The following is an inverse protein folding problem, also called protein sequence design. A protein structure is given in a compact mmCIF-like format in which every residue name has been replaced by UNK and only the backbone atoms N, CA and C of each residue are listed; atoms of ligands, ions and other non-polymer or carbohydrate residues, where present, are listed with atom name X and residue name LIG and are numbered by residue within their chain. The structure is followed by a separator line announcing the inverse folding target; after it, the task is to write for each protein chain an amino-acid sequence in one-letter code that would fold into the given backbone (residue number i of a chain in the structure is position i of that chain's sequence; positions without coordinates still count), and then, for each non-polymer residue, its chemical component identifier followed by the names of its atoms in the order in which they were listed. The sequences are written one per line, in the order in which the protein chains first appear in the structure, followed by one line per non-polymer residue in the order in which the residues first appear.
data_IF_339123957220
#
_entry.id   IF_339123957220
#
_cell.length_a   1.000
_cell.length_b   1.000
_cell.length_c   1.000
_cell.angle_alpha   90.00
_cell.angle_beta   90.00
_cell.angle_gamma   90.00
#
_symmetry.space_group_name_H-M   'P 1'
#
loop_
_entity.id
_entity.type
_entity.pdbx_description
1 polymer ?
#
# COMPACT_ATOMS: atom_id res chain seq x y z
N UNK A 1 16.18 15.56 42.88
CA UNK A 1 16.89 14.60 41.91
C UNK A 1 16.70 13.53 42.04
N UNK A 2 16.31 13.17 41.00
CA UNK A 2 16.49 11.14 40.47
C UNK A 2 15.98 11.49 39.14
N UNK A 3 16.96 11.29 38.12
CA UNK A 3 16.59 11.20 36.43
C UNK A 3 15.23 10.29 36.24
N UNK A 4 14.51 10.74 35.50
CA UNK A 4 13.60 9.76 34.10
C UNK A 4 14.17 9.74 33.25
N UNK A 5 15.02 8.87 33.23
CA UNK A 5 15.44 9.22 31.29
C UNK A 5 14.61 8.12 30.64
N UNK A 6 13.16 8.73 30.38
CA UNK A 6 12.98 7.68 29.20
C UNK A 6 13.55 7.46 27.97
N UNK A 7 14.70 6.77 27.94
CA UNK A 7 15.17 6.16 26.68
C UNK A 7 14.81 5.42 26.05
N UNK A 8 13.17 5.77 24.93
CA UNK A 8 12.35 5.71 24.14
C UNK A 8 13.41 5.44 22.54
N UNK A 9 14.27 4.57 22.62
CA UNK A 9 15.03 3.93 21.55
C UNK A 9 14.12 3.65 20.69
N UNK A 10 13.16 3.99 19.79
CA UNK A 10 12.53 4.13 19.01
C UNK A 10 13.02 3.30 17.70
N UNK A 11 13.17 1.92 17.99
CA UNK A 11 13.94 0.43 17.17
C UNK A 11 13.35 0.86 15.82
N UNK A 12 13.86 1.42 14.81
CA UNK A 12 14.11 1.50 13.65
C UNK A 12 13.53 -0.12 12.97
N UNK A 13 12.48 -0.58 12.96
CA UNK A 13 11.81 -1.78 12.60
C UNK A 13 12.15 -1.89 10.89
N UNK A 14 12.15 -2.10 10.19
CA UNK A 14 12.21 -2.52 9.08
C UNK A 14 10.14 -2.12 8.82
N UNK A 15 9.93 -1.42 7.90
CA UNK A 15 8.69 -1.16 7.21
C UNK A 15 8.31 -2.63 6.58
N UNK A 16 7.58 -4.30 7.15
CA UNK A 16 7.48 -4.57 6.25
C UNK A 16 6.60 -4.25 5.16
N UNK A 17 6.68 -4.73 3.91
CA UNK A 17 5.43 -3.72 2.92
C UNK A 17 4.69 -5.17 2.83
N UNK A 18 5.05 -6.00 2.19
CA UNK A 18 4.33 -7.16 1.36
C UNK A 18 4.66 -8.62 1.99
N UNK A 19 5.91 -8.97 3.13
CA UNK A 19 6.10 -10.51 3.39
C UNK A 19 4.46 -10.33 4.29
N UNK A 20 3.67 -10.51 3.94
CA UNK A 20 2.11 -11.30 3.65
C UNK A 20 3.22 -12.82 3.99
N UNK A 21 3.43 -12.90 5.03
CA UNK A 21 3.21 -14.23 5.84
C UNK A 21 2.05 -13.93 6.87
N UNK A 22 0.56 -13.79 6.53
CA UNK A 22 0.12 -13.99 8.03
C UNK A 22 0.75 -15.04 8.84
N UNK A 23 -0.09 -15.29 10.21
CA UNK A 23 0.15 -16.26 11.08
C UNK A 23 0.71 -17.58 10.38
N UNK A 24 -0.15 -18.19 9.21
CA UNK A 24 -0.14 -19.30 8.86
C UNK A 24 0.96 -19.90 6.97
N UNK A 25 2.05 -18.23 7.21
CA UNK A 25 2.60 -18.31 5.72
C UNK A 25 2.22 -17.46 4.47
N UNK A 26 0.49 -17.15 4.50
CA UNK A 26 0.09 -16.90 3.39
C UNK A 26 0.51 -15.12 3.01
N UNK A 27 -0.03 -14.60 2.12
CA UNK A 27 0.10 -13.14 1.43
C UNK A 27 -1.09 -12.31 1.94
N UNK A 28 -0.66 -11.13 2.20
CA UNK A 28 -1.96 -10.47 2.84
C UNK A 28 -3.51 -10.34 2.11
N UNK A 29 -4.33 -9.81 2.49
CA UNK A 29 -5.29 -9.64 1.57
C UNK A 29 -5.61 -9.06 0.78
N UNK A 30 -4.73 -7.75 0.53
CA UNK A 30 -4.46 -7.10 -0.86
C UNK A 30 -3.63 -7.98 -1.90
N UNK A 31 -2.86 -8.56 -1.41
CA UNK A 31 -1.81 -9.66 -2.21
C UNK A 31 -2.32 -10.79 -2.55
N UNK A 32 -3.02 -11.70 -1.95
CA UNK A 32 -4.16 -12.20 -2.47
C UNK A 32 -5.09 -11.84 -3.44
N UNK A 33 -5.44 -10.05 -3.39
CA UNK A 33 -6.77 -9.83 -4.22
C UNK A 33 -6.18 -9.62 -5.57
N UNK A 34 -5.36 -9.07 -5.43
CA UNK A 34 -4.09 -8.75 -6.43
C UNK A 34 -3.55 -9.65 -7.46
N UNK A 35 -3.40 -10.62 -7.15
CA UNK A 35 -3.04 -12.04 -7.55
C UNK A 35 -4.28 -12.81 -8.44
N UNK A 36 -6.04 -12.96 -7.13
CA UNK A 36 -6.88 -13.15 -8.11
C UNK A 36 -6.93 -12.18 -9.56
N UNK A 37 -6.97 -10.90 -9.42
CA UNK A 37 -6.93 -10.16 -10.34
C UNK A 37 -5.92 -9.97 -11.66
N UNK A 38 -4.98 -10.86 -11.22
CA UNK A 38 -4.38 -10.85 -12.41
C UNK A 38 -4.32 -12.16 -13.02
N UNK A 39 -5.26 -13.28 -12.32
CA UNK A 39 -5.27 -14.54 -12.99
C UNK A 39 -6.45 -14.71 -13.59
N UNK A 40 -7.52 -13.48 -13.48
CA UNK A 40 -8.94 -12.70 -14.42
C UNK A 40 -8.39 -12.37 -15.57
N UNK A 41 -7.70 -11.67 -15.62
CA UNK A 41 -6.94 -10.18 -16.04
C UNK A 41 -6.06 -11.86 -17.07
N UNK A 42 -4.98 -12.40 -16.39
CA UNK A 42 -4.42 -13.06 -17.75
C UNK A 42 -5.32 -14.06 -18.57
N UNK A 43 -6.57 -14.50 -17.95
CA UNK A 43 -7.09 -15.79 -18.51
C UNK A 43 -8.15 -15.17 -19.41
N UNK A 44 -8.47 -13.60 -19.25
CA UNK A 44 -9.68 -12.68 -20.40
C UNK A 44 -9.15 -12.75 -21.34
N UNK A 45 -7.58 -12.32 -21.47
CA UNK A 45 -6.35 -12.33 -22.73
C UNK A 45 -6.11 -13.46 -23.21
N UNK A 46 -6.15 -14.66 -22.34
CA UNK A 46 -5.68 -15.85 -22.90
C UNK A 46 -6.75 -16.25 -23.70
N UNK A 47 -7.89 -16.24 -22.98
CA UNK A 47 -8.93 -16.69 -24.03
C UNK A 47 -9.78 -15.79 -24.10
N UNK A 48 -9.78 -15.18 -25.07
CA UNK A 48 -10.98 -13.63 -24.99
C UNK A 48 -12.29 -14.20 -25.99
N UNK A 49 -12.53 -15.06 -26.48
CA UNK A 49 -14.17 -15.74 -26.62
C UNK A 49 -13.85 -17.50 -25.31
N UNK A 50 -13.64 -17.52 -24.44
CA UNK A 50 -13.94 -18.40 -23.66
C UNK A 50 -14.03 -18.09 -22.20
N UNK A 51 -15.32 -17.62 -21.94
CA UNK A 51 -15.82 -17.44 -20.35
C UNK A 51 -15.30 -18.17 -19.46
N UNK A 52 -14.84 -19.46 -19.47
CA UNK A 52 -14.90 -20.29 -18.20
C UNK A 52 -13.70 -20.11 -17.26
N UNK A 53 -14.53 -19.29 -16.25
CA UNK A 53 -13.56 -18.96 -15.34
C UNK A 53 -13.68 -20.14 -14.02
N UNK A 54 -14.35 -21.36 -14.61
CA UNK A 54 -14.68 -22.15 -13.30
C UNK A 54 -13.18 -22.81 -12.89
N UNK A 55 -12.35 -22.67 -13.08
CA UNK A 55 -10.91 -23.14 -12.64
C UNK A 55 -10.72 -22.23 -11.59
N UNK A 56 -10.72 -21.28 -11.83
CA UNK A 56 -10.11 -19.87 -10.77
C UNK A 56 -10.92 -19.56 -9.68
N UNK A 57 -12.44 -20.77 -9.62
CA UNK A 57 -13.12 -20.89 -8.26
C UNK A 57 -12.51 -21.82 -7.57
N UNK A 58 -12.41 -22.97 -8.23
CA UNK A 58 -11.77 -24.15 -7.71
C UNK A 58 -10.49 -23.94 -7.15
N UNK A 59 -9.56 -23.04 -7.40
CA UNK A 59 -8.25 -23.25 -7.15
C UNK A 59 -8.16 -22.07 -6.46
N UNK A 60 -8.76 -21.27 -6.09
CA UNK A 60 -8.14 -20.02 -5.29
C UNK A 60 -9.33 -19.38 -4.57
N UNK A 61 -10.64 -19.95 -4.80
CA UNK A 61 -12.03 -19.71 -3.41
C UNK A 61 -11.72 -19.86 -2.26
N UNK A 62 -10.71 -20.93 -1.87
CA UNK A 62 -10.01 -21.35 -0.61
C UNK A 62 -9.46 -20.30 0.07
N UNK A 63 -8.87 -19.25 -0.45
CA UNK A 63 -7.56 -18.26 0.05
C UNK A 63 -8.24 -16.94 0.39
N UNK A 64 -9.87 -17.49 0.50
CA UNK A 64 -10.41 -16.10 1.39
C UNK A 64 -11.52 -16.44 2.23
N UNK A 65 -12.16 -15.84 2.79
CA UNK A 65 -12.76 -15.76 3.68
C UNK A 65 -14.11 -14.92 4.25
N UNK A 66 -15.48 -14.77 3.22
CA UNK A 66 -15.91 -16.24 2.83
C UNK A 66 -15.06 -16.22 1.50
N UNK A 67 -15.45 -17.73 1.10
CA UNK A 67 -14.73 -17.88 -0.58
C UNK A 67 -15.73 -17.25 -1.60
N UNK A 68 -15.30 -17.16 -3.06
CA UNK A 68 -15.81 -16.53 -3.91
C UNK A 68 -16.63 -17.52 -4.79
N UNK A 69 -17.72 -17.42 -5.86
CA UNK A 69 -18.51 -17.94 -6.62
C UNK A 69 -17.89 -17.39 -7.86
N UNK A 70 -18.53 -18.33 -8.94
CA UNK A 70 -18.31 -18.39 -10.41
C UNK A 70 -19.33 -16.85 -10.67
N UNK A 71 -20.05 -16.50 -9.81
CA UNK A 71 -20.61 -15.23 -10.46
C UNK A 71 -19.86 -13.82 -9.85
N UNK A 72 -18.93 -13.91 -8.73
CA UNK A 72 -18.14 -13.46 -8.15
C UNK A 72 -16.69 -12.99 -8.95
N UNK A 73 -16.43 -14.04 -10.05
CA UNK A 73 -15.61 -14.12 -10.91
C UNK A 73 -15.77 -13.08 -11.85
N UNK A 74 -17.47 -13.64 -12.81
CA UNK A 74 -17.91 -12.87 -13.64
C UNK A 74 -18.22 -11.51 -13.34
N UNK A 75 -18.72 -10.97 -11.95
CA UNK A 75 -18.44 -9.61 -12.09
C UNK A 75 -17.43 -8.88 -11.60
N UNK A 76 -16.30 -9.78 -11.08
CA UNK A 76 -15.25 -8.96 -11.21
C UNK A 76 -14.72 -8.68 -12.93
N UNK A 77 -14.82 -9.68 -14.00
CA UNK A 77 -14.59 -9.21 -14.98
C UNK A 77 -15.60 -8.26 -15.89
N UNK A 78 -16.39 -7.74 -15.38
CA UNK A 78 -17.21 -6.95 -15.93
C UNK A 78 -16.33 -5.56 -15.33
N UNK A 79 -15.72 -5.36 -14.85
CA UNK A 79 -14.88 -4.33 -14.18
C UNK A 79 -13.08 -4.38 -15.46
N UNK A 80 -13.09 -5.37 -16.07
CA UNK A 80 -12.11 -5.84 -16.83
C UNK A 80 -11.05 -4.61 -16.73
N UNK A 81 -11.69 -3.40 -17.64
CA UNK A 81 -10.78 -2.51 -18.39
C UNK A 81 -10.27 -1.74 -16.72
N UNK A 82 -10.43 -1.65 -15.59
CA UNK A 82 -10.11 -1.27 -14.60
C UNK A 82 -9.43 -1.88 -13.66
N UNK A 83 -9.61 -3.51 -14.04
CA UNK A 83 -9.23 -4.50 -13.00
C UNK A 83 -7.64 -4.67 -13.76
N UNK A 84 -7.29 -4.52 -15.40
CA UNK A 84 -6.20 -4.40 -16.01
C UNK A 84 -5.52 -3.33 -15.17
N UNK A 85 -5.66 -1.95 -15.11
CA UNK A 85 -4.85 -1.21 -14.35
C UNK A 85 -4.62 -1.33 -12.95
N UNK A 86 -5.54 -2.45 -12.13
CA UNK A 86 -4.70 -2.74 -10.73
C UNK A 86 -3.59 -3.73 -11.44
N UNK A 87 -3.46 -4.40 -12.28
CA UNK A 87 -2.06 -5.08 -12.83
C UNK A 87 -1.33 -4.55 -13.57
N UNK A 88 -1.39 -3.95 -14.41
CA UNK A 88 -0.17 -2.86 -14.33
C UNK A 88 0.17 -1.52 -12.96
N UNK A 89 -0.57 -2.07 -12.32
CA UNK A 89 -0.16 -1.12 -11.27
C UNK A 89 0.59 -1.89 -9.96
N UNK A 90 0.19 -3.26 -9.78
CA UNK A 90 1.35 -4.16 -9.44
C UNK A 90 2.79 -3.82 -9.94
N UNK A 91 2.29 -4.64 -11.21
CA UNK A 91 4.20 -4.85 -12.01
C UNK A 91 5.04 -3.44 -11.83
N UNK A 92 3.86 -1.95 -12.00
CA UNK A 92 4.99 -1.07 -11.50
C UNK A 92 5.59 -0.87 -10.52
N UNK A 93 4.90 -1.10 -9.50
CA UNK A 93 5.34 -1.50 -7.73
C UNK A 93 6.16 -2.43 -8.00
N UNK A 94 6.31 -3.80 -8.76
CA UNK A 94 7.51 -4.66 -8.85
C UNK A 94 8.70 -4.40 -9.32
N UNK A 95 8.50 -3.61 -10.21
CA UNK A 95 9.50 -2.89 -11.27
C UNK A 95 10.46 -1.78 -10.14
N UNK A 96 9.67 -1.29 -9.40
CA UNK A 96 10.76 -0.41 -7.92
C UNK A 96 10.96 -1.04 -6.91
N UNK A 97 10.06 -2.25 -6.54
CA UNK A 97 10.85 -3.12 -5.36
C UNK A 97 11.67 -4.39 -5.04
N UNK A 98 11.30 -4.99 -6.39
CA UNK A 98 12.53 -6.16 -6.76
C UNK A 98 13.88 -5.83 -7.35
N UNK A 99 14.58 -5.14 -6.99
CA UNK A 99 15.81 -4.62 -7.78
C UNK A 99 15.94 -4.72 -9.10
N UNK A 100 14.91 -4.95 -9.96
CA UNK A 100 14.79 -4.86 -11.68
C UNK A 100 14.43 -3.20 -11.66
N UNK A 101 14.85 -2.23 -11.05
CA UNK A 101 14.52 -0.92 -11.18
C UNK A 101 14.94 -0.16 -12.72
N UNK A 102 13.94 -0.64 -13.91
CA UNK A 102 14.15 -0.29 -15.22
C UNK A 102 14.06 1.19 -15.54
N UNK A 103 14.92 1.90 -16.20
CA UNK A 103 15.11 3.12 -16.41
C UNK A 103 13.50 3.74 -17.05
N UNK A 104 13.49 4.69 -16.16
CA UNK A 104 12.16 5.66 -16.34
C UNK A 104 10.91 4.89 -15.50
N UNK A 105 11.15 4.15 -14.20
CA UNK A 105 10.05 3.36 -13.55
C UNK A 105 9.58 4.12 -12.65
N UNK A 106 10.02 5.11 -11.95
CA UNK A 106 10.20 6.16 -10.85
C UNK A 106 8.76 6.80 -11.69
N UNK A 107 9.05 7.05 -12.64
CA UNK A 107 8.28 7.61 -13.69
C UNK A 107 7.04 7.44 -14.04
N UNK A 108 7.01 6.31 -13.91
CA UNK A 108 5.70 5.05 -14.81
C UNK A 108 4.79 4.63 -13.30
N UNK A 109 5.37 4.85 -11.95
CA UNK A 109 4.48 4.10 -10.99
C UNK A 109 3.30 4.87 -10.78
N UNK A 110 2.79 3.69 -10.51
CA UNK A 110 1.38 4.21 -10.54
C UNK A 110 0.40 3.54 -8.99
N UNK A 111 -0.24 4.33 -8.10
CA UNK A 111 -0.09 3.97 -7.13
C UNK A 111 -1.72 3.19 -6.94
N UNK A 112 -1.56 1.94 -5.82
CA UNK A 112 -2.52 1.34 -6.05
C UNK A 112 -3.74 2.01 -5.29
N UNK A 113 -4.12 2.51 -4.29
CA UNK A 113 -4.97 2.47 -3.81
C UNK A 113 -6.11 3.61 -4.89
N UNK A 114 -5.60 4.54 -5.47
CA UNK A 114 -6.39 5.35 -6.34
C UNK A 114 -7.01 4.23 -7.44
N UNK A 115 -6.27 3.01 -7.88
CA UNK A 115 -6.23 1.95 -8.89
C UNK A 115 -7.71 1.55 -8.55
N UNK A 116 -6.98 0.78 -7.11
CA UNK A 116 -8.30 0.26 -6.53
C UNK A 116 -9.73 1.34 -6.47
N UNK A 117 -9.58 2.38 -5.98
CA UNK A 117 -10.92 3.36 -6.19
C UNK A 117 -11.91 3.44 -7.18
N UNK A 118 -10.98 3.46 -8.41
CA UNK A 118 -11.43 3.32 -9.69
C UNK A 118 -11.91 2.06 -10.21
N UNK A 119 -11.57 0.91 -9.56
CA UNK A 119 -11.85 -0.59 -9.87
C UNK A 119 -13.04 -0.66 -9.07
N UNK A 120 -13.73 -0.15 -8.02
CA UNK A 120 -14.54 -0.21 -7.31
C UNK A 120 -16.03 0.80 -7.86
N UNK A 121 -15.10 1.98 -8.12
CA UNK A 121 -16.51 2.53 -9.36
C UNK A 121 -16.90 1.98 -10.18
N UNK A 122 -16.10 1.59 -10.74
CA UNK A 122 -16.29 0.31 -12.24
C UNK A 122 -17.16 -0.79 -11.72
N UNK A 123 -16.86 -1.49 -10.80
CA UNK A 123 -18.10 -1.96 -10.08
C UNK A 123 -19.66 -1.33 -9.81
N UNK A 124 -19.63 -0.47 -9.46
CA UNK A 124 -20.57 0.59 -8.72
C UNK A 124 -21.69 0.98 -10.12
N UNK A 125 -21.08 1.04 -11.19
CA UNK A 125 -21.93 1.20 -12.25
C UNK A 125 -22.10 0.41 -12.94
N UNK A 126 -22.14 -1.01 -12.53
CA UNK A 126 -22.71 -2.39 -13.67
C UNK A 126 -23.32 -3.44 -12.68
N UNK A 127 -24.71 -3.30 -12.80
CA UNK A 127 -25.12 -4.21 -11.79
C UNK A 127 -24.87 -5.57 -11.91
N UNK A 128 -24.47 -5.95 -12.95
CA UNK A 128 -23.69 -7.64 -13.17
C UNK A 128 -22.53 -7.75 -12.07
N UNK A 129 -22.04 -6.85 -11.58
CA UNK A 129 -21.12 -6.96 -10.30
C UNK A 129 -21.54 -6.59 -9.11
N UNK A 130 -22.61 -6.94 -9.32
CA UNK A 130 -23.68 -6.94 -7.94
C UNK A 130 -23.08 -8.05 -6.81
N UNK A 131 -23.07 -8.97 -6.83
CA UNK A 131 -22.46 -10.12 -6.14
C UNK A 131 -20.84 -10.18 -5.88
N UNK A 132 -20.26 -9.73 -6.74
CA UNK A 132 -18.86 -9.33 -6.89
C UNK A 132 -18.72 -8.25 -5.63
N UNK A 133 -19.27 -6.99 -6.06
CA UNK A 133 -19.19 -6.02 -4.73
C UNK A 133 -19.75 -6.22 -3.25
N UNK A 134 -20.68 -6.91 -3.50
CA UNK A 134 -21.14 -7.83 -1.74
C UNK A 134 -20.02 -9.00 -1.52
N UNK A 135 -19.37 -9.47 -2.20
CA UNK A 135 -18.46 -10.14 -1.77
C UNK A 135 -17.02 -9.49 -1.44
N UNK A 136 -16.54 -8.61 -2.20
CA UNK A 136 -15.84 -7.61 -1.68
C UNK A 136 -15.66 -6.81 -0.29
N UNK A 137 -16.95 -6.18 0.18
CA UNK A 137 -17.37 -5.58 1.40
C UNK A 137 -17.12 -6.96 2.04
N UNK A 138 -17.59 -8.27 1.90
CA UNK A 138 -17.40 -9.54 3.03
C UNK A 138 -16.02 -10.37 3.45
N UNK A 139 -15.38 -10.17 2.16
CA UNK A 139 -14.05 -10.05 2.56
C UNK A 139 -12.97 -9.08 3.27
N UNK A 140 -13.42 -8.08 3.20
CA UNK A 140 -12.74 -7.07 4.02
C UNK A 140 -12.13 -5.83 2.84
N UNK A 141 -13.08 -5.27 2.25
CA UNK A 141 -12.10 -4.48 1.23
C UNK A 141 -11.66 -3.17 1.99
N UNK A 142 -12.67 -2.45 3.13
CA UNK A 142 -11.53 -1.33 3.85
C UNK A 142 -10.20 -1.55 4.32
N UNK A 143 -9.89 -3.06 4.91
CA UNK A 143 -8.77 -3.85 4.59
C UNK A 143 -7.94 -3.56 3.59
N UNK A 144 -8.03 -4.27 2.38
CA UNK A 144 -7.50 -4.10 1.04
C UNK A 144 -7.33 -2.51 1.04
N UNK A 145 -7.80 -1.63 1.02
CA UNK A 145 -7.54 -0.11 0.08
C UNK A 145 -7.00 0.09 1.50
N UNK A 146 -6.72 0.11 2.94
CA UNK A 146 -5.70 0.54 3.66
C UNK A 146 -4.52 -0.18 3.83
N UNK A 147 -4.31 -1.95 3.23
CA UNK A 147 -3.00 -1.90 2.93
C UNK A 147 -2.34 -1.93 1.67
N UNK A 148 -2.93 -1.33 0.59
CA UNK A 148 -2.97 -0.26 -0.21
C UNK A 148 -2.26 1.17 -0.47
N UNK A 149 -2.96 1.89 0.48
CA UNK A 149 -2.77 3.24 0.92
C UNK A 149 -1.21 2.87 1.76
N UNK A 150 -1.16 1.97 2.37
CA UNK A 150 -0.02 1.70 3.53
C UNK A 150 1.56 1.43 2.65
N UNK A 151 1.00 0.82 1.49
CA UNK A 151 2.68 0.52 0.03
C UNK A 151 2.37 1.75 -0.78
N UNK A 152 1.67 2.40 -0.70
CA UNK A 152 1.61 3.97 -1.42
C UNK A 152 2.21 4.73 -0.81
N UNK A 153 2.12 5.43 0.33
CA UNK A 153 2.86 5.68 1.63
C UNK A 153 4.49 5.66 1.47
N UNK A 154 4.18 3.98 1.67
CA UNK A 154 6.33 3.66 1.79
C UNK A 154 6.62 3.54 0.58
N UNK A 155 6.18 3.73 -0.80
CA UNK A 155 6.99 3.85 -1.82
C UNK A 155 7.08 5.15 -2.57
N UNK A 156 6.08 6.24 -1.65
CA UNK A 156 6.34 7.36 -1.28
C UNK A 156 7.57 8.00 -1.20
N UNK A 157 8.19 7.35 -0.24
CA UNK A 157 9.04 7.64 0.61
C UNK A 157 10.65 7.09 -0.17
N UNK A 158 10.32 5.62 -0.59
CA UNK A 158 11.38 5.36 -1.81
C UNK A 158 11.44 6.28 -3.01
N UNK A 159 10.91 7.09 -3.23
CA UNK A 159 10.59 7.88 -4.58
C UNK A 159 11.60 8.93 -3.90
N UNK A 160 11.06 9.25 -2.87
CA UNK A 160 11.43 10.86 -2.49
C UNK A 160 13.13 10.53 -1.64
N UNK A 161 13.64 9.59 -2.01
CA UNK A 161 15.12 8.86 -2.13
C UNK A 161 15.16 9.16 0.17
N UNK A 162 14.04 8.81 0.13
CA UNK A 162 14.23 8.66 2.32
C UNK A 162 14.12 7.53 2.48
N UNK A 163 14.53 6.05 1.63
CA UNK A 163 14.32 4.69 2.06
C UNK A 163 14.73 3.76 0.74
N UNK A 164 15.00 2.88 1.35
CA UNK A 164 15.45 1.84 0.25
C UNK A 164 14.39 0.59 -0.11
N UNK A 165 14.10 -0.22 -0.62
CA UNK A 165 13.18 -1.25 -0.78
C UNK A 165 14.65 -2.65 -1.66
N UNK A 166 14.06 -3.74 -0.67
CA UNK A 166 14.54 -4.65 -0.62
C UNK A 166 13.65 -5.94 -1.30
N UNK A 167 12.99 -6.05 -2.15
CA UNK A 167 12.06 -6.97 -2.52
C UNK A 167 10.85 -7.31 -1.62
N UNK A 168 10.92 -7.11 -0.60
CA UNK A 168 9.56 -7.66 0.52
C UNK A 168 9.54 -6.60 1.88
N UNK A 169 10.37 -5.41 1.96
CA UNK A 169 10.55 -4.70 3.08
C UNK A 169 11.73 -2.93 2.55
N UNK A 170 10.55 -2.33 3.59
CA UNK A 170 11.61 -0.95 2.90
C UNK A 170 12.12 -0.43 4.33
N UNK A 171 13.36 -0.22 4.32
CA UNK A 171 13.99 0.25 5.26
C UNK A 171 14.31 1.94 4.98
N UNK A 172 14.19 2.56 5.75
CA UNK A 172 13.79 3.89 6.02
C UNK A 172 15.59 4.48 5.93
N UNK A 173 16.02 5.55 5.35
CA UNK A 173 17.24 5.55 5.06
C UNK A 173 18.07 6.30 6.50
N UNK A 174 19.38 5.79 6.85
CA UNK A 174 19.33 6.53 8.65
C UNK A 174 19.62 7.91 8.56
N UNK A 175 19.68 8.42 8.18
CA UNK A 175 20.28 9.52 7.29
C UNK A 175 18.93 10.18 7.94
N UNK A 176 17.52 10.02 7.00
CA UNK A 176 16.25 10.35 7.14
C UNK A 176 15.57 10.49 8.06
N UNK A 177 15.93 9.01 9.46
CA UNK A 177 15.51 8.66 10.66
C UNK A 177 16.14 9.47 11.41
N UNK A 178 17.15 9.75 11.09
CA UNK A 178 18.11 10.79 12.29
C UNK A 178 17.79 12.45 12.02
N UNK A 179 17.12 12.64 10.44
CA UNK A 179 16.56 13.74 10.13
C UNK A 179 14.83 14.51 10.88
N UNK A 180 14.52 13.16 10.75
CA UNK A 180 13.06 13.02 11.48
C UNK A 180 12.86 13.18 12.96
N UNK A 181 13.53 12.43 13.73
CA UNK A 181 14.01 12.30 14.93
C UNK A 181 14.17 13.79 15.36
N UNK A 182 15.42 14.32 14.67
CA UNK A 182 15.37 15.87 15.24
C UNK A 182 14.14 16.79 14.83
N UNK A 183 13.48 16.84 13.99
CA UNK A 183 12.66 17.51 13.80
C UNK A 183 11.42 17.08 14.74
N UNK A 184 11.31 15.59 14.95
CA UNK A 184 9.82 15.27 16.12
C UNK A 184 10.17 15.98 17.34
N UNK A 185 11.78 16.25 17.75
CA UNK A 185 12.61 16.60 19.23
C UNK A 185 11.87 18.12 18.95
N UNK A 186 12.45 18.78 17.93
CA UNK A 186 12.23 19.98 17.76
C UNK A 186 10.70 20.13 18.05
N UNK A 187 9.83 19.97 17.40
CA UNK A 187 8.53 19.77 17.36
C UNK A 187 8.29 19.84 19.26
N UNK A 188 8.58 18.57 19.26
CA UNK A 188 7.94 18.85 21.10
C UNK A 188 8.62 19.81 21.74
N UNK A 189 9.71 20.09 22.03
CA UNK A 189 10.43 21.05 22.27
C UNK A 189 9.98 22.52 22.21
N UNK A 190 9.78 23.10 20.90
CA UNK A 190 8.39 24.06 20.78
C UNK A 190 7.21 24.30 21.15
N UNK A 191 6.62 23.16 21.34
CA UNK A 191 5.20 22.41 21.69
C UNK A 191 5.43 22.87 23.21
N UNK A 192 6.46 22.16 23.92
CA UNK A 192 6.52 22.73 25.18
C UNK A 192 6.70 23.96 25.67
N UNK A 193 7.41 24.79 24.85
CA UNK A 193 7.81 25.96 25.57
C UNK A 193 7.11 27.10 25.30
N UNK A 194 5.63 26.95 24.21
CA UNK A 194 4.24 27.41 23.79
C UNK A 194 3.37 27.04 24.99
N UNK A 195 3.51 25.89 25.58
CA UNK A 195 2.51 25.43 27.15
C UNK A 195 3.27 26.47 27.99
N UNK A 196 4.45 26.18 28.40
CA UNK A 196 5.31 27.28 29.28
C UNK A 196 4.47 28.79 29.78
N UNK A 197 4.87 29.11 28.01
CA UNK A 197 4.82 30.68 27.72
C UNK A 197 3.15 31.15 28.12
N UNK A 198 2.32 29.95 28.73
CA UNK A 198 0.89 30.26 28.54
C UNK A 198 0.32 30.62 27.21
N UNK A 199 0.55 29.56 26.65
CA UNK A 199 0.00 29.56 24.90
C UNK A 199 -0.20 31.03 24.31
N UNK A 200 1.01 31.85 24.75
CA UNK A 200 0.97 33.13 23.74
C UNK A 200 1.81 32.93 22.69
N UNK A 201 1.36 33.48 21.48
CA UNK A 201 2.44 33.45 20.24
C UNK A 201 1.65 32.75 19.43
N UNK A 202 2.54 32.19 17.83
CA UNK A 202 1.58 31.33 17.26
C UNK A 202 2.01 29.60 17.61
N UNK A 203 1.11 28.94 17.10
CA UNK A 203 1.13 27.58 17.99
C UNK A 203 1.93 26.63 17.05
N UNK A 204 3.22 26.27 17.78
CA UNK A 204 3.76 25.23 16.67
C UNK A 204 3.28 24.47 16.15
N UNK A 205 3.02 24.19 14.19
CA UNK A 205 2.39 23.00 13.81
C UNK A 205 3.11 22.13 13.33
N UNK A 206 2.85 20.40 13.54
CA UNK A 206 3.69 19.25 12.68
C UNK A 206 3.92 19.95 11.41
N UNK A 207 3.26 20.36 10.22
CA UNK A 207 3.57 20.43 9.05
C UNK A 207 5.06 21.49 9.36
N UNK A 208 5.14 22.10 9.97
CA UNK A 208 6.07 23.35 10.35
C UNK A 208 7.63 22.50 10.48
N UNK A 209 7.85 21.29 11.24
CA UNK A 209 8.68 20.62 11.27
C UNK A 209 9.16 19.47 10.49
N UNK A 210 9.30 19.46 9.36
CA UNK A 210 9.93 18.55 7.67
C UNK A 210 11.15 18.04 8.23
N UNK A 211 11.29 17.12 8.00
CA UNK A 211 13.27 16.31 8.31
C UNK A 211 13.72 17.00 7.13
N UNK A 212 14.65 17.29 7.73
CA UNK A 212 15.49 17.95 6.34
C UNK A 212 16.68 17.06 6.30
N UNK A 213 16.64 16.48 5.27
CA UNK A 213 17.98 15.46 4.56
C UNK A 213 18.76 16.47 3.69
N UNK A 214 20.07 16.56 4.17
CA UNK A 214 20.97 17.30 3.03
C UNK A 214 21.77 16.16 1.87
N UNK A 215 20.36 16.23 0.75
CA UNK A 215 21.38 15.10 -0.38
C UNK A 215 22.64 15.91 -0.48
N UNK A 216 23.59 15.49 -0.34
CA UNK A 216 24.69 15.88 -1.69
C UNK A 216 24.10 15.81 -2.68
N UNK A 217 24.41 17.14 -3.41
CA UNK A 217 24.06 17.09 -5.06
C UNK A 217 24.86 15.68 -5.72
N UNK A 218 24.34 14.58 -5.93
CA UNK A 218 25.04 13.60 -7.42
C UNK A 218 25.45 14.21 -8.31
#
# INVERSE_FOLDING_TARGET
MSDNTITSSAINLPIELWNGTTSDGKPNLLGRFLYLCWRIDWQLHATPFNSDMSNIVQEYSGDFKPGFTKGVVSGLSQAWLHLSKLTVAEKSFEELSEGCRTEGAEERFIPMAPALRWFWMGLENDLRAAEAKKWLVAIGWGEILKQAEGRDTAMQRVLAGHAVSYGSFIEEKPEYTTAKQKADARFIEDMQNWQRSGMKGHRPELKDYQPQVCHAAA
#
